data_IF_910120448177
#
_entry.id   IF_910120448177
#
_cell.length_a   1.000
_cell.length_b   1.000
_cell.length_c   1.000
_cell.angle_alpha   90.00
_cell.angle_beta   90.00
_cell.angle_gamma   90.00
#
_symmetry.space_group_name_H-M   'P 1'
#
loop_
_entity.id
_entity.type
_entity.pdbx_description
1 polymer ?
#
# COMPACT_ATOMS: atom_id res chain seq x y z
N UNK A 1 -4.59 12.64 11.09
CA UNK A 1 -2.74 12.12 10.68
C UNK A 1 -1.88 13.47 11.27
N UNK A 2 -0.75 12.84 12.33
CA UNK A 2 -0.60 13.36 12.60
C UNK A 2 0.60 14.05 12.04
N UNK A 3 1.10 15.00 11.58
CA UNK A 3 1.94 15.67 11.28
C UNK A 3 3.21 15.47 11.87
N UNK A 4 4.25 15.38 12.02
CA UNK A 4 5.62 15.43 12.94
C UNK A 4 6.14 16.95 12.91
N UNK A 5 5.78 16.97 13.83
CA UNK A 5 6.72 18.75 14.62
C UNK A 5 7.91 18.74 14.05
N UNK A 6 7.93 19.86 13.56
CA UNK A 6 9.31 20.59 12.85
C UNK A 6 10.52 19.90 13.57
N UNK A 7 10.46 20.17 14.78
CA UNK A 7 11.52 19.77 15.88
C UNK A 7 12.03 18.02 15.40
N UNK A 8 10.52 17.44 15.63
CA UNK A 8 10.92 16.18 15.56
C UNK A 8 11.32 15.45 14.33
N UNK A 9 11.29 16.29 13.13
CA UNK A 9 12.45 16.24 11.78
C UNK A 9 13.51 16.34 11.90
N UNK A 10 14.03 17.77 12.51
CA UNK A 10 15.24 18.01 12.79
C UNK A 10 16.31 17.44 13.20
N UNK A 11 15.35 16.11 14.62
CA UNK A 11 16.17 15.06 15.41
C UNK A 11 16.09 14.22 13.95
N UNK A 12 15.84 13.67 13.47
CA UNK A 12 15.30 12.53 12.06
C UNK A 12 16.86 12.90 11.08
N UNK A 13 16.80 14.40 10.89
CA UNK A 13 17.97 14.54 9.89
C UNK A 13 19.13 14.16 10.28
N UNK A 14 19.66 14.16 11.55
CA UNK A 14 20.91 13.94 11.63
C UNK A 14 20.65 12.53 12.06
N UNK A 15 20.16 11.52 12.09
CA UNK A 15 19.81 10.52 11.93
C UNK A 15 19.99 9.53 10.66
N UNK A 16 19.36 10.46 9.74
CA UNK A 16 19.07 10.11 8.28
C UNK A 16 20.67 10.07 7.66
N UNK A 17 21.86 11.22 8.33
CA UNK A 17 22.35 11.93 7.55
C UNK A 17 23.83 10.48 7.83
N UNK A 18 23.37 10.27 9.30
CA UNK A 18 24.23 9.00 9.73
C UNK A 18 23.70 7.90 10.21
N UNK A 19 23.38 6.82 9.44
CA UNK A 19 22.67 5.92 9.72
C UNK A 19 23.23 5.01 10.81
N UNK A 20 22.49 4.21 11.70
CA UNK A 20 23.35 3.53 12.31
C UNK A 20 22.96 2.09 11.21
N UNK A 21 23.81 1.43 11.30
CA UNK A 21 24.37 0.16 9.94
C UNK A 21 22.95 -1.10 10.39
N UNK A 22 22.01 -0.84 11.57
CA UNK A 22 21.10 -1.77 11.96
C UNK A 22 19.61 -1.10 11.91
N UNK A 23 19.46 0.25 11.38
CA UNK A 23 18.16 1.07 11.01
C UNK A 23 17.66 1.15 9.90
N UNK A 24 16.58 1.26 9.30
CA UNK A 24 16.30 1.41 8.09
C UNK A 24 14.86 2.07 8.21
N UNK A 25 14.57 3.48 7.32
CA UNK A 25 13.51 4.41 7.87
C UNK A 25 12.59 3.81 6.53
N UNK A 26 11.34 3.77 7.10
CA UNK A 26 10.50 3.76 5.92
C UNK A 26 9.33 4.93 6.29
N UNK A 27 8.91 5.70 5.22
CA UNK A 27 8.40 6.81 5.10
C UNK A 27 7.17 6.36 4.48
N UNK A 28 5.86 6.78 4.57
CA UNK A 28 4.58 6.18 4.19
C UNK A 28 3.92 7.97 4.22
N UNK A 29 3.71 8.40 3.15
CA UNK A 29 2.83 9.41 2.76
C UNK A 29 1.84 9.51 1.92
N UNK A 30 0.75 10.00 2.33
CA UNK A 30 -0.17 10.32 0.95
C UNK A 30 0.00 11.59 0.32
N UNK A 31 0.86 12.14 0.53
CA UNK A 31 1.50 13.74 -0.12
C UNK A 31 3.04 14.13 0.11
N UNK A 32 3.92 13.36 -0.78
CA UNK A 32 4.70 13.95 -0.88
C UNK A 32 5.25 14.69 -0.69
N UNK A 33 4.59 15.67 -1.89
CA UNK A 33 5.22 17.22 -1.23
C UNK A 33 5.59 18.17 -0.46
N UNK A 34 4.42 17.38 0.76
CA UNK A 34 5.11 18.12 2.14
C UNK A 34 6.10 18.01 3.00
N UNK A 35 6.76 16.35 2.43
CA UNK A 35 7.86 16.11 2.98
C UNK A 35 9.11 17.39 2.13
N UNK A 36 9.77 17.64 3.77
CA UNK A 36 11.17 18.65 2.90
C UNK A 36 11.95 18.19 1.92
N UNK A 37 12.76 18.61 0.61
CA UNK A 37 13.50 17.81 -0.27
C UNK A 37 14.59 17.40 0.20
N UNK A 38 15.21 17.94 1.72
CA UNK A 38 16.77 17.68 2.28
C UNK A 38 16.27 15.69 2.21
N UNK A 39 14.88 15.39 2.67
CA UNK A 39 14.84 14.18 3.37
C UNK A 39 14.68 13.32 1.64
N UNK A 40 13.41 13.65 0.82
CA UNK A 40 13.88 13.12 -0.39
C UNK A 40 14.72 13.06 -1.42
N UNK A 41 15.55 13.96 -1.04
CA UNK A 41 17.20 13.48 -1.82
C UNK A 41 18.05 12.52 -1.18
N UNK A 42 17.61 12.06 -0.05
CA UNK A 42 18.42 11.19 0.92
C UNK A 42 17.67 9.76 0.97
N UNK A 43 16.40 9.51 0.46
CA UNK A 43 15.48 8.79 0.57
C UNK A 43 15.42 7.93 -0.92
N UNK A 44 15.24 6.63 -0.97
CA UNK A 44 14.43 6.13 -2.33
C UNK A 44 13.53 6.22 -2.30
N UNK A 45 12.68 7.32 -3.23
CA UNK A 45 11.20 7.48 -3.39
C UNK A 45 10.60 5.96 -3.68
N UNK A 46 9.66 5.20 -3.60
CA UNK A 46 9.08 4.75 -3.92
C UNK A 46 7.25 4.61 -3.98
N UNK A 47 6.98 5.19 -5.25
CA UNK A 47 5.50 5.68 -5.76
C UNK A 47 4.80 4.27 -5.71
N UNK A 48 3.98 3.77 -5.06
CA UNK A 48 2.55 2.84 -5.13
C UNK A 48 1.82 3.47 -5.97
N UNK A 49 1.58 3.05 -7.50
CA UNK A 49 0.93 2.64 -8.54
C UNK A 49 -0.70 2.30 -7.48
N UNK A 50 -1.64 3.03 -8.26
CA UNK A 50 -3.33 1.79 -8.22
C UNK A 50 -2.97 0.71 -8.98
N UNK A 51 -3.70 -0.19 -8.39
CA UNK A 51 -2.94 -1.53 -9.10
C UNK A 51 -4.03 -1.09 -10.37
N UNK A 52 -4.54 -2.03 -11.34
CA UNK A 52 -5.19 -1.95 -12.67
C UNK A 52 -6.49 -3.35 -12.13
N UNK A 53 -7.52 -2.83 -12.37
CA UNK A 53 -8.50 -4.06 -12.62
C UNK A 53 -7.95 -5.54 -12.36
N UNK A 54 -7.34 -5.74 -13.83
CA UNK A 54 -6.78 -6.89 -14.26
C UNK A 54 -5.75 -7.44 -13.22
N UNK A 55 -5.10 -6.44 -12.82
CA UNK A 55 -4.21 -7.17 -11.84
C UNK A 55 -4.29 -7.37 -10.54
N UNK A 56 -5.85 -7.09 -10.00
CA UNK A 56 -6.69 -7.16 -8.82
C UNK A 56 -7.01 -8.52 -9.41
N UNK A 57 -8.07 -8.95 -10.19
CA UNK A 57 -8.36 -10.00 -10.50
C UNK A 57 -7.28 -11.25 -10.72
N UNK A 58 -6.31 -10.73 -11.37
CA UNK A 58 -5.28 -11.88 -11.91
C UNK A 58 -5.27 -12.28 -10.36
N UNK A 59 -4.54 -11.35 -9.21
CA UNK A 59 -4.50 -12.06 -7.61
C UNK A 59 -5.37 -12.30 -7.16
N UNK A 60 -6.78 -12.10 -7.50
CA UNK A 60 -7.87 -12.59 -6.29
C UNK A 60 -7.80 -14.29 -6.66
N UNK A 61 -8.02 -14.59 -8.33
CA UNK A 61 -8.08 -15.64 -9.28
C UNK A 61 -6.83 -16.55 -8.24
N UNK A 62 -5.50 -15.93 -7.74
CA UNK A 62 -4.36 -16.68 -7.73
C UNK A 62 -4.71 -17.07 -5.95
N UNK A 63 -5.44 -16.30 -4.80
CA UNK A 63 -5.77 -16.41 -3.74
C UNK A 63 -6.76 -17.53 -3.56
N UNK A 64 -7.89 -16.86 -4.81
CA UNK A 64 -9.14 -17.81 -4.54
C UNK A 64 -8.42 -19.52 -5.05
N UNK A 65 -7.77 -19.77 -5.81
CA UNK A 65 -7.15 -21.12 -5.86
C UNK A 65 -6.75 -21.64 -5.25
N UNK A 66 -5.89 -20.81 -4.16
CA UNK A 66 -5.34 -21.43 -3.11
C UNK A 66 -5.54 -21.99 -1.70
N UNK A 67 -7.07 -21.24 -1.87
CA UNK A 67 -7.94 -21.62 -1.04
C UNK A 67 -9.38 -22.61 -1.27
N UNK A 68 -8.92 -22.69 -2.80
CA UNK A 68 -10.12 -23.78 -2.67
C UNK A 68 -11.34 -23.40 -3.14
N UNK A 69 -11.85 -22.16 -3.25
CA UNK A 69 -13.09 -21.32 -3.35
C UNK A 69 -13.31 -21.23 -5.26
N UNK A 70 -14.30 -21.28 -5.38
CA UNK A 70 -14.95 -21.41 -6.56
C UNK A 70 -15.56 -20.09 -6.77
N UNK A 71 -14.90 -19.13 -7.71
CA UNK A 71 -16.01 -17.85 -8.12
C UNK A 71 -15.49 -17.39 -9.70
N UNK A 72 -16.56 -16.86 -10.15
CA UNK A 72 -16.98 -16.47 -11.07
C UNK A 72 -16.20 -15.13 -11.96
N UNK A 73 -15.45 -15.36 -13.37
CA UNK A 73 -14.73 -14.21 -13.33
C UNK A 73 -15.40 -12.85 -13.16
N UNK A 74 -16.30 -12.87 -13.34
CA UNK A 74 -17.49 -11.76 -13.63
C UNK A 74 -17.78 -11.00 -12.34
N UNK A 75 -17.80 -11.96 -11.57
CA UNK A 75 -17.66 -11.40 -9.77
C UNK A 75 -16.64 -10.85 -9.34
N UNK A 76 -15.23 -11.09 -10.09
CA UNK A 76 -14.35 -11.11 -9.55
C UNK A 76 -13.98 -9.33 -10.00
N UNK A 77 -14.35 -9.30 -11.51
CA UNK A 77 -14.32 -7.79 -12.42
C UNK A 77 -15.20 -7.29 -11.29
N UNK A 78 -16.43 -7.39 -10.62
CA UNK A 78 -16.94 -6.48 -10.24
C UNK A 78 -16.61 -5.92 -8.85
N UNK A 79 -15.88 -7.14 -8.06
CA UNK A 79 -15.27 -6.86 -6.77
C UNK A 79 -13.98 -5.71 -7.09
N UNK A 80 -12.61 -6.12 -8.12
CA UNK A 80 -11.89 -5.30 -8.62
C UNK A 80 -12.25 -3.65 -9.19
N UNK A 81 -13.15 -3.44 -9.75
CA UNK A 81 -14.14 -2.22 -10.20
C UNK A 81 -14.56 -1.85 -8.75
N UNK A 82 -15.34 -2.00 -7.83
CA UNK A 82 -15.52 -1.80 -6.70
C UNK A 82 -13.87 -1.62 -5.77
N UNK A 83 -13.30 -2.15 -5.86
CA UNK A 83 -11.85 -1.44 -5.19
C UNK A 83 -11.02 -0.50 -5.49
N UNK A 84 -11.38 -0.02 -6.26
CA UNK A 84 -10.58 0.99 -7.55
C UNK A 84 -9.23 1.30 -7.23
N UNK A 85 -8.60 0.33 -7.14
CA UNK A 85 -6.93 -0.04 -6.97
C UNK A 85 -6.58 -0.43 -6.42
N UNK A 86 -7.16 -0.77 -4.99
CA UNK A 86 -7.07 -1.16 -3.78
C UNK A 86 -6.73 -2.55 -3.65
N UNK A 87 -5.52 -3.05 -3.61
CA UNK A 87 -5.87 -4.10 -3.31
C UNK A 87 -6.71 -4.85 -1.50
N UNK A 88 -6.27 -4.23 -0.59
CA UNK A 88 -7.03 -4.46 0.75
C UNK A 88 -8.77 -4.13 0.57
N UNK A 89 -8.87 -3.27 -0.20
CA UNK A 89 -10.54 -3.21 0.01
C UNK A 89 -11.08 -4.91 -1.19
N UNK A 90 -10.45 -4.60 -2.37
CA UNK A 90 -10.88 -5.65 -2.79
C UNK A 90 -10.43 -7.05 -2.27
N UNK A 91 -10.04 -7.13 -1.05
CA UNK A 91 -9.73 -8.51 -0.72
C UNK A 91 -10.49 -8.30 0.57
N UNK A 92 -11.47 -7.48 1.18
CA UNK A 92 -11.58 -7.30 2.23
C UNK A 92 -13.32 -7.42 1.42
N UNK A 93 -13.87 -6.85 0.43
CA UNK A 93 -14.69 -7.14 -0.54
C UNK A 93 -15.06 -9.02 -0.72
N UNK A 94 -14.01 -9.58 -0.77
CA UNK A 94 -14.26 -11.27 -1.00
C UNK A 94 -14.28 -11.78 0.17
N UNK A 95 -13.73 -11.19 1.11
CA UNK A 95 -13.45 -11.78 2.14
C UNK A 95 -15.47 -11.69 2.81
N UNK A 96 -15.70 -10.73 2.57
CA UNK A 96 -17.37 -10.78 3.17
C UNK A 96 -18.15 -11.78 2.04
N UNK A 97 -18.17 -11.57 1.02
CA UNK A 97 -18.55 -12.53 0.18
C UNK A 97 -18.44 -14.45 0.33
N UNK A 98 -16.98 -14.44 1.08
CA UNK A 98 -16.38 -16.02 1.52
C UNK A 98 -17.29 -16.26 3.21
N UNK A 99 -16.84 -15.34 3.90
CA UNK A 99 -17.73 -15.70 5.21
C UNK A 99 -18.89 -15.49 5.07
N UNK A 100 -19.95 -15.75 3.99
CA UNK A 100 -21.27 -16.38 4.30
C UNK A 100 -21.66 -17.75 4.75
N UNK A 101 -20.73 -18.55 5.38
CA UNK A 101 -21.02 -19.79 5.95
C UNK A 101 -20.61 -19.99 7.48
#
# INVERSE_FOLDING_TARGET
>A
MHMLTKEAFNALLKTLEEPPPHVIFIFATTEPHRIPVTILSRCQHFAFRRLTSNEIVSHLQTIARAEGVRIEEEGLRLIAKSAEGSMRDAHRSTGCLWGGR
#
